data_IF_536764234650
#
_entry.id   IF_536764234650
#
_cell.length_a   1.000
_cell.length_b   1.000
_cell.length_c   1.000
_cell.angle_alpha   90.00
_cell.angle_beta   90.00
_cell.angle_gamma   90.00
#
_symmetry.space_group_name_H-M   'P 1'
#
loop_
_entity.id
_entity.type
_entity.pdbx_description
1 polymer ?
#
# COMPACT_ATOMS: atom_id res chain seq x y z
N UNK A 1 2.72 -2.10 -24.08
CA UNK A 1 2.55 -2.10 -22.25
C UNK A 1 1.51 -2.70 -22.08
N UNK A 2 1.68 -4.25 -22.93
CA UNK A 2 0.47 -5.17 -22.55
C UNK A 2 1.55 -6.86 -22.06
N UNK A 3 2.36 -6.55 -21.31
CA UNK A 3 3.25 -8.02 -21.27
C UNK A 3 3.26 -7.79 -19.72
N UNK A 4 3.24 -7.09 -18.71
CA UNK A 4 3.18 -6.91 -17.60
C UNK A 4 1.42 -7.42 -16.70
N UNK A 5 0.52 -8.01 -17.79
CA UNK A 5 -0.64 -8.14 -17.35
C UNK A 5 -0.81 -9.26 -17.84
N UNK A 6 -0.02 -9.76 -18.55
CA UNK A 6 -0.09 -11.79 -19.35
C UNK A 6 -0.11 -12.19 -17.93
N UNK A 7 -1.22 -13.21 -17.77
CA UNK A 7 -0.93 -14.37 -16.40
C UNK A 7 -0.26 -15.47 -17.25
N UNK A 8 1.10 -15.16 -16.48
CA UNK A 8 2.27 -16.53 -17.02
C UNK A 8 2.71 -17.12 -16.30
N UNK A 9 2.69 -16.92 -14.93
CA UNK A 9 3.63 -17.37 -13.57
C UNK A 9 2.48 -18.33 -12.67
N UNK A 10 2.74 -19.52 -12.49
CA UNK A 10 1.98 -20.99 -11.56
C UNK A 10 1.98 -20.29 -10.19
N UNK A 11 1.10 -20.50 -9.59
CA UNK A 11 0.93 -20.53 -8.22
C UNK A 11 2.36 -20.78 -7.11
N UNK A 12 3.13 -22.02 -7.76
CA UNK A 12 4.08 -22.51 -7.67
C UNK A 12 5.35 -21.96 -8.31
N UNK A 13 5.37 -20.72 -9.04
CA UNK A 13 6.44 -20.26 -9.53
C UNK A 13 6.03 -18.89 -8.16
N UNK A 14 5.03 -18.41 -8.49
CA UNK A 14 4.78 -17.64 -7.83
C UNK A 14 5.74 -17.22 -6.08
N UNK A 15 5.17 -18.57 -5.66
CA UNK A 15 5.74 -18.90 -3.94
C UNK A 15 7.08 -19.15 -4.05
N UNK A 16 7.56 -19.43 -4.93
CA UNK A 16 9.23 -19.60 -5.35
C UNK A 16 9.87 -18.02 -5.36
N UNK A 17 9.30 -17.12 -5.97
CA UNK A 17 9.60 -15.80 -5.85
C UNK A 17 9.61 -15.06 -5.23
N UNK A 18 8.27 -15.26 -4.78
CA UNK A 18 8.43 -14.79 -3.08
C UNK A 18 8.74 -15.08 -2.09
N UNK A 19 9.36 -16.36 -1.91
CA UNK A 19 9.38 -17.01 -0.61
C UNK A 19 8.21 -16.93 0.31
N UNK A 20 6.93 -17.12 -0.32
CA UNK A 20 6.29 -17.74 0.58
C UNK A 20 5.77 -18.97 -0.11
N UNK A 21 5.07 -20.17 1.45
CA UNK A 21 4.07 -20.52 0.74
C UNK A 21 2.77 -20.88 -0.41
N UNK A 22 2.86 -21.35 -1.15
CA UNK A 22 1.41 -21.40 -1.75
C UNK A 22 0.16 -21.20 -0.91
N UNK A 23 0.25 -22.23 0.14
CA UNK A 23 -1.04 -22.21 0.78
C UNK A 23 -1.39 -20.94 1.28
N UNK A 24 -0.33 -20.02 1.91
CA UNK A 24 -0.30 -18.53 1.91
C UNK A 24 -1.02 -18.09 1.35
N UNK A 25 -0.96 -18.16 -0.40
CA UNK A 25 -1.06 -17.19 -0.95
C UNK A 25 -2.48 -17.44 -1.41
N UNK A 26 -2.71 -19.06 -1.27
CA UNK A 26 -4.44 -18.76 -1.35
C UNK A 26 -5.16 -18.39 -0.30
N UNK A 27 -4.62 -18.65 0.99
CA UNK A 27 -4.97 -17.90 2.11
C UNK A 27 -5.67 -16.56 1.96
N UNK A 28 -4.85 -15.99 1.23
CA UNK A 28 -4.60 -14.68 0.97
C UNK A 28 -5.62 -14.07 0.13
N UNK A 29 -5.71 -14.85 -1.04
CA UNK A 29 -6.70 -14.99 -2.27
C UNK A 29 -8.41 -15.34 -1.95
N UNK A 30 -8.49 -16.02 -1.34
CA UNK A 30 -9.69 -16.21 -0.53
C UNK A 30 -10.08 -15.54 0.58
N UNK A 31 -9.16 -14.83 1.59
CA UNK A 31 -9.39 -14.34 2.63
C UNK A 31 -9.53 -12.36 2.59
N UNK A 32 -8.79 -12.46 1.54
CA UNK A 32 -8.71 -10.08 1.23
C UNK A 32 -9.05 -10.17 -0.67
N UNK A 33 -8.82 -10.69 -1.46
CA UNK A 33 -9.63 -11.04 -2.65
C UNK A 33 -9.15 -9.30 -3.68
N UNK A 34 -7.82 -8.92 -2.96
CA UNK A 34 -7.09 -7.69 -3.77
C UNK A 34 -6.52 -8.03 -4.76
N UNK A 35 -6.15 -9.51 -4.47
CA UNK A 35 -5.23 -10.14 -5.97
C UNK A 35 -5.64 -11.48 -6.48
N UNK A 36 -6.33 -11.29 -8.06
CA UNK A 36 -6.94 -12.19 -8.07
C UNK A 36 -6.46 -12.78 -9.65
N UNK A 37 -5.69 -13.97 -9.54
CA UNK A 37 -4.94 -15.02 -9.99
C UNK A 37 -6.19 -14.73 -11.78
N UNK A 38 -5.44 -15.35 -12.88
CA UNK A 38 -6.63 -15.54 -13.74
C UNK A 38 -6.90 -16.99 -14.27
N UNK A 39 -7.87 -17.92 -14.31
CA UNK A 39 -7.88 -19.15 -14.29
C UNK A 39 -7.72 -19.77 -16.19
N UNK A 40 -6.46 -20.39 -15.87
CA UNK A 40 -6.30 -20.80 -17.28
C UNK A 40 -7.51 -22.07 -17.98
N UNK A 41 -7.85 -22.55 -19.02
CA UNK A 41 -8.42 -23.59 -19.49
C UNK A 41 -8.36 -24.63 -18.71
N UNK A 42 -6.96 -24.88 -18.39
CA UNK A 42 -6.91 -26.49 -17.69
C UNK A 42 -7.08 -25.84 -16.28
N UNK A 43 -7.97 -25.27 -15.45
CA UNK A 43 -8.46 -24.50 -14.20
C UNK A 43 -7.10 -24.00 -13.09
N UNK A 44 -6.24 -24.12 -14.28
CA UNK A 44 -4.73 -23.27 -13.05
C UNK A 44 -4.65 -22.29 -12.56
N UNK A 45 -4.54 -21.42 -11.63
CA UNK A 45 -4.05 -20.07 -11.29
C UNK A 45 -2.98 -19.27 -11.68
N UNK A 46 -3.17 -18.73 -12.80
CA UNK A 46 -2.11 -17.38 -12.93
C UNK A 46 -2.28 -16.61 -12.65
N UNK A 47 -0.96 -16.36 -12.59
CA UNK A 47 -0.69 -14.97 -11.77
C UNK A 47 0.31 -13.61 -13.22
N UNK A 48 -0.38 -12.61 -13.41
CA UNK A 48 0.66 -11.81 -14.22
C UNK A 48 1.82 -11.44 -13.04
N UNK A 49 2.92 -10.74 -14.39
CA UNK A 49 3.79 -9.81 -13.37
C UNK A 49 3.37 -8.81 -12.48
N UNK A 50 2.35 -7.99 -12.82
CA UNK A 50 1.83 -7.24 -12.18
C UNK A 50 1.52 -7.72 -10.89
N UNK A 51 0.74 -8.67 -11.08
CA UNK A 51 -0.03 -9.14 -9.80
C UNK A 51 1.51 -9.75 -8.61
N UNK A 52 2.21 -10.14 -9.49
CA UNK A 52 3.51 -10.59 -9.20
C UNK A 52 4.14 -9.39 -7.93
N UNK A 53 4.85 -8.32 -8.59
CA UNK A 53 4.81 -7.05 -8.07
C UNK A 53 4.16 -6.41 -6.57
N UNK A 54 2.54 -6.86 -6.95
CA UNK A 54 1.63 -6.37 -5.98
C UNK A 54 1.94 -7.21 -4.69
N UNK A 55 2.15 -8.70 -4.96
CA UNK A 55 2.23 -9.30 -4.11
C UNK A 55 3.84 -9.51 -3.45
N UNK A 56 4.48 -9.05 -3.60
CA UNK A 56 6.02 -8.27 -3.18
C UNK A 56 5.84 -7.27 -2.29
N UNK A 57 4.92 -6.22 -2.52
CA UNK A 57 4.52 -5.24 -1.73
C UNK A 57 4.06 -5.72 -0.38
N UNK A 58 3.09 -6.30 -0.68
CA UNK A 58 2.51 -7.08 0.30
C UNK A 58 3.41 -8.27 1.42
N UNK A 59 4.83 -8.38 0.83
CA UNK A 59 5.54 -9.71 1.50
C UNK A 59 6.51 -8.30 2.13
N UNK A 60 7.01 -7.07 1.37
CA UNK A 60 7.64 -6.08 2.21
C UNK A 60 7.21 -5.85 3.22
N UNK A 61 5.93 -5.33 3.32
CA UNK A 61 5.28 -4.97 4.47
C UNK A 61 5.30 -5.75 5.51
N UNK A 62 4.65 -7.45 5.43
CA UNK A 62 4.77 -8.23 6.39
C UNK A 62 6.02 -8.78 7.25
N UNK A 63 7.63 -8.46 6.35
CA UNK A 63 8.55 -8.30 7.11
C UNK A 63 9.33 -7.20 7.65
N UNK A 64 7.81 -6.11 7.20
CA UNK A 64 8.67 -4.58 8.14
C UNK A 64 7.44 -4.70 9.58
N UNK A 65 6.84 -6.58 9.77
CA UNK A 65 6.16 -6.30 11.16
C UNK A 65 4.52 -6.14 11.23
N UNK A 66 4.07 -5.24 9.86
CA UNK A 66 2.61 -5.33 9.58
C UNK A 66 2.09 -6.39 8.92
N UNK A 67 0.83 -6.22 9.68
CA UNK A 67 -0.52 -7.79 9.47
C UNK A 67 -0.77 -7.70 7.75
N UNK A 68 -0.87 -9.00 7.58
CA UNK A 68 -1.25 -9.36 6.88
C UNK A 68 -2.93 -8.28 5.94
N UNK A 69 -3.17 -8.48 6.53
CA UNK A 69 -4.80 -8.06 6.68
C UNK A 69 -4.38 -6.37 6.39
N UNK A 70 -3.52 -5.47 6.78
CA UNK A 70 -3.29 -4.42 6.90
C UNK A 70 -2.81 -3.92 5.73
N UNK A 71 -1.46 -4.94 5.23
CA UNK A 71 -0.71 -5.11 4.25
C UNK A 71 -1.52 -5.21 2.74
N UNK A 72 -2.96 -6.28 2.98
CA UNK A 72 -3.91 -6.08 1.53
C UNK A 72 -4.65 -4.61 1.74
N UNK A 73 -4.93 -4.16 3.01
CA UNK A 73 -5.83 -2.98 2.84
C UNK A 73 -4.91 -1.82 2.45
N UNK A 74 -3.66 -1.76 2.77
CA UNK A 74 -2.83 -0.58 2.29
C UNK A 74 -2.88 -0.88 0.32
N UNK A 75 -2.64 -2.18 0.01
CA UNK A 75 -2.52 -2.31 -1.60
C UNK A 75 -3.63 -2.33 -2.02
N UNK A 76 -4.77 -2.06 -1.19
CA UNK A 76 -6.49 -1.84 -2.20
C UNK A 76 -6.65 -0.30 -2.42
N UNK A 77 -6.09 0.35 -0.86
CA UNK A 77 -6.33 1.81 -1.32
C UNK A 77 -5.37 2.57 -2.17
N UNK A 78 -4.15 1.87 -2.25
CA UNK A 78 -3.20 2.35 -3.36
C UNK A 78 -3.88 1.55 -4.78
N UNK A 79 -4.89 0.81 -4.83
CA UNK A 79 -4.94 0.59 -6.39
C UNK A 79 -6.38 1.47 -6.81
N UNK A 80 -7.37 1.86 -5.54
CA UNK A 80 -8.48 2.43 -5.50
C UNK A 80 -8.32 4.10 -5.22
N UNK A 81 -7.29 4.85 -4.92
CA UNK A 81 -6.74 6.10 -4.89
C UNK A 81 -5.78 6.23 -5.53
N UNK A 82 -5.69 7.13 -6.61
CA UNK A 82 -4.78 8.22 -7.00
C UNK A 82 -4.78 9.02 -6.43
N UNK A 83 -5.77 9.21 -4.87
CA UNK A 83 -5.95 10.45 -3.94
C UNK A 83 -7.04 9.30 -2.61
N UNK A 84 -6.37 9.36 -1.47
CA UNK A 84 -6.93 8.55 0.30
C UNK A 84 -8.51 9.58 0.31
N UNK A 85 -9.24 9.27 0.56
CA UNK A 85 -9.93 10.08 1.24
C UNK A 85 -9.81 9.57 3.14
N UNK A 86 -9.41 10.76 3.82
CA UNK A 86 -8.88 10.29 5.57
C UNK A 86 -9.70 9.06 6.25
N UNK A 87 -8.71 9.23 7.14
CA UNK A 87 -9.07 8.31 7.99
C UNK A 87 -9.78 8.47 9.07
N UNK A 88 -10.89 7.76 9.46
CA UNK A 88 -11.57 8.32 10.66
C UNK A 88 -10.94 8.40 11.63
N UNK A 89 -11.48 9.28 12.60
CA UNK A 89 -10.51 9.96 13.62
C UNK A 89 -10.17 9.23 14.71
N UNK A 90 -9.76 8.91 15.53
CA UNK A 90 -9.33 8.25 16.68
C UNK A 90 -8.96 9.24 18.03
N UNK A 91 -10.09 9.50 18.42
CA UNK A 91 -9.59 10.64 19.80
C UNK A 91 -8.68 10.06 20.34
N UNK A 92 -7.56 10.41 19.91
CA UNK A 92 -6.30 10.49 21.13
C UNK A 92 -5.37 11.77 21.21
N UNK A 93 -5.89 12.84 20.72
CA UNK A 93 -4.94 14.05 20.85
C UNK A 93 -4.91 14.38 22.03
N UNK A 94 -3.45 14.64 22.61
CA UNK A 94 -2.76 15.19 23.71
C UNK A 94 -1.24 14.72 23.05
N UNK A 95 -0.02 15.92 22.80
CA UNK A 95 0.71 15.99 22.73
C UNK A 95 1.90 15.21 21.55
N UNK A 96 1.29 14.95 20.19
CA UNK A 96 2.13 14.43 19.14
C UNK A 96 2.51 15.68 18.66
N UNK A 97 3.79 16.20 17.93
CA UNK A 97 4.15 17.53 17.48
C UNK A 97 3.88 17.39 15.51
N UNK A 98 3.35 18.11 15.45
CA UNK A 98 2.48 18.27 13.86
C UNK A 98 3.95 18.81 12.77
N UNK A 99 4.02 17.84 11.74
CA UNK A 99 5.06 18.38 10.85
C UNK A 99 4.30 18.46 9.46
N UNK A 100 4.40 19.98 9.13
CA UNK A 100 3.82 20.12 7.56
C UNK A 100 5.16 19.81 6.62
N UNK A 101 5.00 18.50 5.82
CA UNK A 101 5.83 18.33 4.50
C UNK A 101 5.35 18.79 3.40
N UNK A 102 6.55 19.87 2.78
CA UNK A 102 6.15 20.76 1.81
C UNK A 102 7.11 19.94 0.48
N UNK A 103 6.69 18.54 -0.30
CA UNK A 103 7.00 18.51 -1.35
C UNK A 103 6.63 18.02 -2.59
N UNK A 104 6.82 18.94 -3.53
CA UNK A 104 5.88 18.53 -4.92
C UNK A 104 5.68 17.45 -5.33
N UNK A 105 7.03 16.48 -4.86
CA UNK A 105 6.82 14.44 -5.20
C UNK A 105 5.86 14.20 -4.34
N UNK A 106 4.99 13.57 -4.83
CA UNK A 106 3.89 13.30 -3.85
C UNK A 106 4.21 12.15 -3.37
N UNK A 107 5.46 10.85 -4.43
CA UNK A 107 6.27 9.63 -3.85
C UNK A 107 6.61 10.05 -2.82
N UNK A 108 7.75 10.82 -2.70
CA UNK A 108 8.51 11.78 -2.12
C UNK A 108 8.37 12.06 -0.53
N UNK A 109 6.80 12.78 -0.77
CA UNK A 109 5.99 13.17 -0.15
C UNK A 109 5.54 12.01 1.24
N UNK A 110 4.33 10.97 0.54
CA UNK A 110 4.02 9.79 1.02
C UNK A 110 5.41 8.78 1.74
N UNK A 111 6.05 8.66 0.86
CA UNK A 111 7.66 8.10 2.30
C UNK A 111 7.65 8.75 3.17
N UNK A 112 7.59 9.85 2.94
CA UNK A 112 8.67 11.22 4.33
C UNK A 112 7.71 10.87 5.36
N UNK A 113 5.88 10.78 5.05
CA UNK A 113 4.75 10.71 5.91
C UNK A 113 4.60 9.58 6.52
N UNK A 114 5.00 8.24 5.97
CA UNK A 114 5.02 7.31 6.38
C UNK A 114 6.12 7.14 7.49
N UNK A 115 6.89 7.39 7.20
CA UNK A 115 8.34 7.23 8.36
C UNK A 115 8.02 8.75 9.59
N UNK A 116 7.80 9.40 9.34
CA UNK A 116 7.36 10.36 10.50
C UNK A 116 5.75 9.94 11.37
N UNK A 117 4.98 9.75 11.02
CA UNK A 117 3.81 8.82 11.53
C UNK A 117 4.14 7.91 12.50
N UNK A 118 5.55 7.19 11.52
CA UNK A 118 5.82 5.70 12.53
C UNK A 118 6.90 6.47 13.77
N UNK A 119 7.55 7.25 14.11
CA UNK A 119 8.36 7.99 14.84
C UNK A 119 7.17 9.02 15.77
N UNK A 120 6.18 9.01 15.52
CA UNK A 120 5.09 9.43 16.41
C UNK A 120 4.57 11.10 15.93
N UNK A 121 5.00 11.54 15.05
CA UNK A 121 4.66 12.65 14.53
C UNK A 121 3.51 12.79 13.74
N UNK A 122 2.32 13.49 13.97
CA UNK A 122 1.18 13.93 13.29
C UNK A 122 2.14 14.82 11.78
N UNK A 123 1.22 14.26 10.72
CA UNK A 123 2.04 15.23 9.66
C UNK A 123 0.88 15.48 8.48
N UNK A 124 0.97 16.43 8.13
CA UNK A 124 0.06 16.97 6.94
C UNK A 124 1.15 16.89 5.71
N UNK A 125 0.56 16.64 4.43
CA UNK A 125 1.29 16.84 3.14
C UNK A 125 1.11 18.34 2.33
N UNK A 126 1.29 18.82 1.97
CA UNK A 126 0.83 19.70 1.23
C UNK A 126 2.19 19.79 -0.11
N UNK A 127 1.13 19.71 -1.31
CA UNK A 127 2.03 19.75 -2.83
C UNK A 127 2.53 20.09 -3.58
N UNK A 128 2.17 21.64 -2.68
CA UNK A 128 2.22 22.94 -3.17
C UNK A 128 1.78 24.06 -2.12
N UNK A 129 2.89 25.48 -2.63
CA UNK A 129 2.51 26.37 -2.07
C UNK A 129 0.82 27.05 -1.49
N UNK A 130 -0.04 26.91 -2.31
CA UNK A 130 -0.82 27.14 -1.52
C UNK A 130 -1.96 26.28 -0.93
N UNK A 131 -1.62 24.54 -1.17
CA UNK A 131 -2.14 23.95 0.00
C UNK A 131 -0.82 24.10 1.35
N UNK A 132 -0.38 24.19 1.33
CA UNK A 132 1.30 24.75 2.34
C UNK A 132 0.06 25.68 3.37
N UNK A 133 0.32 26.90 2.79
CA UNK A 133 -0.53 28.09 3.48
C UNK A 133 -2.17 28.02 3.89
N UNK A 134 -2.73 27.12 3.33
CA UNK A 134 -3.52 26.70 3.99
C UNK A 134 -3.50 25.98 5.12
N UNK A 135 -2.91 24.89 4.49
CA UNK A 135 -3.17 23.74 6.18
C UNK A 135 -1.85 24.17 6.75
N UNK A 136 -0.99 25.27 7.30
CA UNK A 136 -0.23 26.14 8.04
C UNK A 136 -1.44 26.53 8.49
N UNK A 137 -2.33 27.76 7.79
CA UNK A 137 -2.95 28.76 8.76
C UNK A 137 -4.31 27.99 9.74
N UNK A 138 -4.63 26.55 9.29
CA UNK A 138 -5.76 25.73 9.72
C UNK A 138 -5.17 25.27 10.72
N UNK A 139 -3.72 24.32 10.99
CA UNK A 139 -3.44 23.80 12.01
C UNK A 139 -2.32 24.43 12.99
N UNK A 140 -2.11 25.72 12.50
CA UNK A 140 -1.14 26.63 13.88
C UNK A 140 -1.93 26.55 14.63
N UNK A 141 -0.70 26.67 15.93
CA UNK A 141 -1.54 26.93 17.71
C UNK A 141 -1.77 28.29 17.27
#
# INVERSE_FOLDING_TARGET
MAELDEPVYSIGAAAKILDVPAATLRAWEERYGVITPTRSEGSQRLYSRNQIEKLKYIKSRLDAGVSAADAHRLLAQQLAGGSVPAAIPDRSAEGRPLILLADRDQYAADLAEYFLRTEGYDVSIATDAAQARLLFAERSP
#
